data_IF_946179212899
#
_entry.id   IF_946179212899
#
_cell.length_a   1.000
_cell.length_b   1.000
_cell.length_c   1.000
_cell.angle_alpha   90.00
_cell.angle_beta   90.00
_cell.angle_gamma   90.00
#
_symmetry.space_group_name_H-M   'P 1'
#
loop_
_entity.id
_entity.type
_entity.pdbx_description
1 polymer ?
#
# COMPACT_ATOMS: atom_id res chain seq x y z
N UNK A 1 -7.14 17.02 -12.72
CA UNK A 1 -8.62 16.00 -12.57
C UNK A 1 -8.72 15.32 -10.78
N UNK A 2 -9.78 16.22 -10.87
CA UNK A 2 -10.69 16.11 -9.83
C UNK A 2 -11.05 14.67 -9.44
N UNK A 3 -11.67 14.41 -8.41
CA UNK A 3 -12.59 12.62 -8.22
C UNK A 3 -13.33 12.52 -8.91
N UNK A 4 -14.47 13.51 -9.60
CA UNK A 4 -15.20 13.61 -10.23
C UNK A 4 -15.44 13.40 -11.43
N UNK A 5 -14.15 14.29 -12.47
CA UNK A 5 -13.45 14.11 -13.95
C UNK A 5 -13.05 13.03 -14.10
N UNK A 6 -12.22 12.32 -12.43
CA UNK A 6 -11.46 10.96 -12.79
C UNK A 6 -12.86 9.55 -12.82
N UNK A 7 -13.95 9.72 -12.27
CA UNK A 7 -14.66 8.98 -12.36
C UNK A 7 -15.53 9.12 -14.13
N UNK A 8 -15.79 10.30 -14.60
CA UNK A 8 -15.96 10.48 -15.77
C UNK A 8 -15.61 10.35 -16.65
N UNK A 9 -14.30 10.31 -16.84
CA UNK A 9 -13.42 10.09 -17.58
C UNK A 9 -13.14 8.20 -17.52
N UNK A 10 -13.21 7.85 -16.51
CA UNK A 10 -13.60 6.02 -16.52
C UNK A 10 -14.22 5.21 -17.35
N UNK A 11 -15.99 6.05 -16.60
CA UNK A 11 -16.73 5.27 -17.23
C UNK A 11 -16.55 5.84 -19.05
N UNK A 12 -16.45 6.63 -19.62
CA UNK A 12 -15.96 7.13 -20.85
C UNK A 12 -15.24 6.34 -21.83
N UNK A 13 -14.07 6.67 -21.12
CA UNK A 13 -12.90 6.00 -21.41
C UNK A 13 -12.06 4.80 -21.54
N UNK A 14 -12.46 3.98 -20.06
CA UNK A 14 -11.82 2.86 -19.72
C UNK A 14 -12.84 1.25 -19.16
N UNK A 15 -13.95 1.82 -19.00
CA UNK A 15 -14.74 0.88 -19.07
C UNK A 15 -15.03 0.33 -20.11
N UNK A 16 -15.51 0.79 -21.43
CA UNK A 16 -15.37 0.07 -22.57
C UNK A 16 -14.45 -0.91 -22.80
N UNK A 17 -13.37 -0.28 -22.51
CA UNK A 17 -12.15 -1.41 -22.51
C UNK A 17 -11.91 -2.54 -21.58
N UNK A 18 -12.25 -2.07 -20.73
CA UNK A 18 -12.27 -2.91 -19.51
C UNK A 18 -12.92 -4.20 -19.96
N UNK A 19 -14.38 -4.10 -20.25
CA UNK A 19 -15.40 -4.52 -20.60
C UNK A 19 -15.26 -5.80 -21.93
N UNK A 20 -14.60 -4.91 -22.55
CA UNK A 20 -14.19 -5.76 -24.10
C UNK A 20 -13.67 -6.96 -23.82
N UNK A 21 -12.12 -6.35 -22.93
CA UNK A 21 -11.20 -7.60 -22.14
C UNK A 21 -11.29 -8.06 -21.47
N UNK A 22 -12.65 -8.32 -20.59
CA UNK A 22 -14.26 -9.62 -20.30
C UNK A 22 -14.56 -10.24 -20.66
N UNK A 23 -15.43 -9.52 -22.35
CA UNK A 23 -15.88 -10.21 -22.68
C UNK A 23 -15.14 -11.35 -24.08
N UNK A 24 -13.84 -10.80 -24.24
CA UNK A 24 -12.66 -11.27 -25.35
C UNK A 24 -12.29 -12.91 -24.22
N UNK A 25 -11.93 -12.05 -23.05
CA UNK A 25 -11.54 -13.52 -22.20
C UNK A 25 -12.38 -14.28 -22.05
N UNK A 26 -13.96 -14.14 -21.68
CA UNK A 26 -14.96 -14.95 -20.83
C UNK A 26 -15.26 -15.98 -22.35
N UNK A 27 -15.01 -15.27 -23.84
CA UNK A 27 -14.98 -16.04 -25.31
C UNK A 27 -14.07 -17.39 -25.54
N UNK A 28 -13.05 -17.10 -24.49
CA UNK A 28 -12.16 -18.03 -24.94
C UNK A 28 -12.45 -19.56 -24.08
N UNK A 29 -12.54 -20.90 -24.64
CA UNK A 29 -12.17 -22.14 -24.49
C UNK A 29 -10.70 -22.54 -23.83
N UNK A 30 -10.89 -22.50 -22.16
CA UNK A 30 -9.58 -22.55 -21.33
C UNK A 30 -9.09 -24.07 -21.87
N UNK A 31 -9.67 -24.92 -22.10
CA UNK A 31 -9.62 -26.38 -22.24
C UNK A 31 -8.91 -26.54 -23.72
N UNK A 32 -9.03 -25.79 -24.38
CA UNK A 32 -8.46 -25.94 -26.18
C UNK A 32 -7.18 -25.14 -25.57
N UNK A 33 -6.61 -24.36 -25.02
CA UNK A 33 -5.45 -23.51 -24.93
C UNK A 33 -4.61 -24.08 -25.06
N UNK A 34 -3.35 -24.02 -25.78
CA UNK A 34 -2.24 -24.67 -26.05
C UNK A 34 -1.29 -24.24 -24.60
N UNK A 35 -1.12 -22.81 -24.44
CA UNK A 35 -0.24 -22.32 -23.12
C UNK A 35 -0.83 -22.13 -22.33
N UNK A 36 -0.44 -23.25 -21.04
CA UNK A 36 -0.91 -23.32 -19.83
C UNK A 36 -0.93 -21.50 -18.74
N UNK A 37 0.28 -21.22 -19.37
CA UNK A 37 0.68 -19.32 -18.87
C UNK A 37 -0.54 -18.92 -18.87
N UNK A 38 -1.04 -18.71 -20.34
CA UNK A 38 -1.93 -18.33 -20.78
C UNK A 38 -3.09 -18.39 -19.58
N UNK A 39 -3.68 -20.30 -19.95
CA UNK A 39 -4.67 -20.45 -19.20
C UNK A 39 -5.01 -19.81 -17.82
N UNK A 40 -3.69 -20.14 -17.12
CA UNK A 40 -3.81 -19.17 -15.88
C UNK A 40 -4.11 -18.22 -15.65
N UNK A 41 -3.42 -17.05 -16.30
CA UNK A 41 -3.73 -16.16 -16.68
C UNK A 41 -4.82 -15.54 -17.08
N UNK A 42 -5.79 -15.89 -17.77
CA UNK A 42 -7.26 -15.94 -18.41
C UNK A 42 -8.22 -15.93 -16.95
N UNK A 43 -7.99 -17.21 -16.39
CA UNK A 43 -9.05 -17.72 -14.87
C UNK A 43 -8.73 -16.95 -13.59
N UNK A 44 -6.94 -16.56 -13.93
CA UNK A 44 -6.72 -15.58 -12.77
C UNK A 44 -7.73 -14.60 -13.02
N UNK A 45 -7.61 -13.78 -14.14
CA UNK A 45 -8.37 -12.52 -14.02
C UNK A 45 -10.16 -12.68 -14.26
N UNK A 46 -10.86 -13.62 -14.86
CA UNK A 46 -12.14 -14.49 -14.75
C UNK A 46 -12.31 -14.57 -13.18
N UNK A 47 -11.70 -15.23 -12.53
CA UNK A 47 -11.73 -15.48 -10.76
C UNK A 47 -11.71 -14.07 -9.94
N UNK A 48 -11.04 -12.82 -10.20
CA UNK A 48 -10.79 -12.01 -9.85
C UNK A 48 -11.22 -10.67 -10.38
N UNK A 49 -12.26 -10.87 -11.46
CA UNK A 49 -13.23 -9.76 -12.35
C UNK A 49 -13.21 -8.11 -11.17
N UNK A 50 -14.29 -9.20 -10.16
CA UNK A 50 -14.71 -8.02 -9.61
C UNK A 50 -14.04 -7.52 -8.68
N UNK A 51 -12.79 -7.73 -7.90
CA UNK A 51 -12.05 -7.03 -7.58
C UNK A 51 -11.06 -6.08 -8.87
N UNK A 52 -11.00 -6.57 -9.83
CA UNK A 52 -10.05 -6.03 -10.81
C UNK A 52 -11.23 -4.74 -11.15
N UNK A 53 -12.10 -4.66 -11.18
CA UNK A 53 -13.01 -3.51 -11.59
C UNK A 53 -13.26 -2.56 -10.58
N UNK A 54 -13.19 -2.73 -9.29
CA UNK A 54 -13.34 -1.44 -8.12
C UNK A 54 -13.10 -0.37 -8.62
N UNK A 55 -11.49 0.00 -9.17
CA UNK A 55 -10.83 1.07 -9.53
C UNK A 55 -11.85 1.94 -10.74
N UNK A 56 -13.07 1.19 -11.10
CA UNK A 56 -13.85 2.02 -12.00
C UNK A 56 -14.75 2.47 -11.42
N UNK A 57 -15.57 2.07 -10.24
CA UNK A 57 -16.50 2.64 -9.31
C UNK A 57 -16.03 3.50 -8.11
N UNK A 58 -14.66 3.49 -8.06
CA UNK A 58 -14.27 4.13 -6.62
C UNK A 58 -13.19 4.94 -7.41
N UNK A 59 -13.07 6.41 -7.23
CA UNK A 59 -11.96 6.91 -7.75
C UNK A 59 -10.98 7.71 -7.15
N UNK A 60 -10.70 6.49 -5.45
CA UNK A 60 -9.02 6.28 -4.76
C UNK A 60 -8.45 5.47 -5.25
N UNK A 61 -9.31 3.97 -6.36
CA UNK A 61 -8.64 3.02 -6.38
C UNK A 61 -7.94 3.39 -7.60
N UNK A 62 -6.48 3.19 -7.16
CA UNK A 62 -6.18 3.31 -8.69
C UNK A 62 -5.73 2.33 -9.40
N UNK A 63 -5.60 2.44 -10.42
CA UNK A 63 -5.61 1.03 -11.70
C UNK A 63 -4.48 0.70 -11.76
N UNK A 64 -3.26 1.08 -10.75
CA UNK A 64 -2.04 0.44 -10.69
C UNK A 64 -1.63 0.04 -9.15
N UNK A 65 -0.56 -0.42 -9.08
CA UNK A 65 -0.10 -0.69 -7.66
C UNK A 65 0.93 -0.22 -7.60
N UNK A 66 1.75 1.08 -8.58
CA UNK A 66 2.50 1.65 -8.17
C UNK A 66 3.32 2.44 -6.33
N UNK A 67 1.94 3.04 -6.16
CA UNK A 67 2.40 3.65 -4.93
C UNK A 67 2.73 2.38 -3.51
N UNK A 68 2.43 1.30 -4.10
CA UNK A 68 2.94 0.26 -2.73
C UNK A 68 4.28 -0.19 -3.43
N UNK A 69 4.57 -0.29 -5.03
CA UNK A 69 5.85 -1.22 -5.20
C UNK A 69 6.70 -0.07 -4.79
N UNK A 70 6.44 1.17 -5.01
CA UNK A 70 7.56 2.53 -4.67
C UNK A 70 7.43 2.56 -2.59
N UNK A 71 6.54 2.22 -1.90
CA UNK A 71 7.02 1.70 -0.57
C UNK A 71 8.15 0.43 -0.37
N UNK A 72 8.14 -0.58 -1.41
CA UNK A 72 9.26 -1.40 -1.07
C UNK A 72 10.87 -1.13 -1.75
N UNK A 73 10.51 -0.07 -2.52
CA UNK A 73 12.32 0.58 -3.32
C UNK A 73 12.92 0.80 -2.40
N UNK A 74 12.58 1.57 -1.28
CA UNK A 74 13.75 1.76 -0.20
C UNK A 74 14.02 0.67 1.01
N UNK A 75 13.38 -0.98 0.85
CA UNK A 75 14.18 -1.65 1.64
C UNK A 75 14.88 -2.48 0.53
N UNK A 76 14.30 -2.88 -0.80
CA UNK A 76 15.11 -3.37 -2.21
C UNK A 76 16.07 -2.49 -2.09
N UNK A 77 16.28 -1.12 -2.12
CA UNK A 77 17.89 -0.62 -2.29
C UNK A 77 18.72 -0.58 -1.28
N UNK A 78 17.90 -0.49 0.36
CA UNK A 78 18.39 -0.73 1.59
C UNK A 78 19.42 -1.86 1.58
N UNK A 79 19.08 -3.20 0.71
CA UNK A 79 19.06 -4.49 1.02
C UNK A 79 20.75 -4.51 0.65
N UNK A 80 21.65 -3.50 -0.37
CA UNK A 80 22.36 -3.65 -0.98
C UNK A 80 23.61 -3.19 0.66
N UNK A 81 22.80 -2.13 1.43
CA UNK A 81 23.52 -1.83 2.49
C UNK A 81 23.47 -2.67 3.45
N UNK A 82 22.87 -3.72 4.01
CA UNK A 82 22.27 -4.16 5.01
C UNK A 82 22.43 -5.81 4.83
N UNK A 83 22.29 -6.15 3.64
CA UNK A 83 22.42 -7.60 3.07
C UNK A 83 21.15 -8.47 3.67
N UNK A 84 21.65 -8.79 5.60
CA UNK A 84 20.55 -9.93 6.03
C UNK A 84 20.03 -8.99 7.10
N UNK A 85 18.69 -9.41 7.90
CA UNK A 85 18.02 -8.77 9.10
C UNK A 85 19.16 -10.01 10.24
N UNK A 86 19.77 -10.90 9.95
CA UNK A 86 20.44 -11.91 11.33
C UNK A 86 19.44 -12.70 11.83
N UNK A 87 18.10 -12.32 11.79
CA UNK A 87 17.15 -12.90 12.73
C UNK A 87 15.91 -12.43 12.32
N UNK A 88 14.98 -13.13 12.85
CA UNK A 88 13.44 -13.51 12.45
C UNK A 88 12.80 -12.25 13.10
N UNK A 89 13.30 -11.79 14.30
CA UNK A 89 12.78 -10.56 15.22
C UNK A 89 13.62 -9.01 14.33
N UNK A 90 14.68 -9.36 13.83
CA UNK A 90 15.25 -8.01 13.04
C UNK A 90 14.75 -8.06 11.68
N UNK A 91 14.48 -9.33 10.99
CA UNK A 91 13.37 -9.01 10.14
C UNK A 91 11.93 -8.15 10.27
N UNK A 92 11.41 -8.87 11.77
CA UNK A 92 10.10 -8.11 12.19
C UNK A 92 10.33 -6.58 12.60
N UNK A 93 10.85 -6.28 13.07
CA UNK A 93 11.72 -4.83 13.28
C UNK A 93 11.97 -3.94 12.44
N UNK A 94 12.96 -4.79 11.28
CA UNK A 94 12.84 -3.61 9.88
C UNK A 94 11.49 -3.47 9.31
N UNK A 95 10.82 -4.07 9.37
CA UNK A 95 9.25 -4.16 9.17
C UNK A 95 8.48 -3.22 9.47
N UNK A 96 8.57 -3.27 10.05
CA UNK A 96 7.52 -2.19 11.41
C UNK A 96 7.90 -0.84 11.45
N UNK A 97 9.96 -0.87 11.70
CA UNK A 97 9.97 0.64 11.28
C UNK A 97 9.67 1.29 9.85
N UNK A 98 10.51 0.55 8.86
CA UNK A 98 10.09 0.77 7.81
C UNK A 98 8.60 1.13 7.57
N UNK A 99 7.33 0.27 7.80
CA UNK A 99 6.04 0.89 8.15
C UNK A 99 5.80 2.09 8.55
N UNK A 100 6.14 2.52 9.46
CA UNK A 100 6.47 3.42 10.39
C UNK A 100 6.21 4.32 9.96
N UNK A 101 7.90 4.47 9.18
CA UNK A 101 8.41 5.65 8.56
C UNK A 101 7.90 6.10 7.74
N UNK A 102 7.21 5.23 6.56
CA UNK A 102 6.64 5.22 5.35
C UNK A 102 5.40 6.01 5.59
N UNK A 103 4.55 5.48 6.42
CA UNK A 103 3.07 5.93 7.07
C UNK A 103 3.32 7.56 7.44
N UNK A 104 4.29 7.62 8.57
CA UNK A 104 5.14 8.73 8.61
C UNK A 104 5.06 10.02 7.63
N UNK A 105 5.64 9.28 6.89
CA UNK A 105 6.04 10.60 5.78
C UNK A 105 4.97 11.16 4.68
N UNK A 106 4.20 9.87 4.40
CA UNK A 106 2.76 10.04 3.61
C UNK A 106 2.11 10.96 4.57
N UNK A 107 1.87 10.99 5.46
CA UNK A 107 0.98 11.46 6.67
C UNK A 107 1.27 13.47 6.40
N UNK A 108 2.50 13.34 5.96
CA UNK A 108 3.76 14.67 6.04
C UNK A 108 4.00 15.13 7.08
N UNK A 109 4.24 14.15 8.17
CA UNK A 109 5.20 14.33 9.23
C UNK A 109 6.68 14.52 8.76
N UNK A 110 7.46 15.10 9.95
CA UNK A 110 8.68 14.84 9.98
C UNK A 110 9.52 14.00 10.79
N UNK A 111 9.64 12.82 9.78
CA UNK A 111 9.97 11.38 10.75
C UNK A 111 11.03 11.27 10.95
N UNK A 112 11.69 12.36 11.59
CA UNK A 112 12.82 12.42 12.35
C UNK A 112 12.44 12.84 13.99
N UNK A 113 11.61 14.14 14.11
CA UNK A 113 10.63 14.34 14.80
C UNK A 113 9.66 13.40 15.29
N UNK A 114 9.30 12.85 14.65
CA UNK A 114 8.32 11.62 14.92
C UNK A 114 8.52 10.44 15.53
N UNK A 115 9.67 10.03 14.75
CA UNK A 115 10.31 9.06 15.48
C UNK A 115 10.95 9.29 16.80
N UNK A 116 11.28 10.42 17.40
CA UNK A 116 12.18 10.29 18.92
C UNK A 116 10.58 10.97 19.63
N UNK A 117 9.38 11.66 19.05
CA UNK A 117 8.50 11.71 19.83
C UNK A 117 8.14 10.07 20.44
N UNK A 118 8.01 9.15 19.67
CA UNK A 118 7.75 7.87 19.68
C UNK A 118 8.65 7.13 20.74
N UNK A 119 9.56 7.46 20.56
CA UNK A 119 10.86 6.40 21.46
C UNK A 119 10.60 7.01 22.56
N UNK A 120 10.45 8.58 23.15
CA UNK A 120 10.31 8.92 24.31
C UNK A 120 8.96 8.85 25.18
N UNK A 121 8.06 8.60 24.15
CA UNK A 121 6.89 8.40 24.37
C UNK A 121 6.84 6.42 25.13
N UNK A 122 7.09 5.90 24.58
CA UNK A 122 7.87 4.90 25.18
C UNK A 122 8.35 4.37 25.70
N UNK A 123 9.33 4.45 26.08
CA UNK A 123 10.59 5.08 27.14
C UNK A 123 10.01 4.51 28.39
N UNK A 124 8.78 5.23 29.19
CA UNK A 124 8.17 4.14 30.22
C UNK A 124 8.36 2.60 30.38
N UNK A 125 7.92 2.38 28.86
CA UNK A 125 7.28 0.66 28.66
C UNK A 125 8.18 -0.25 28.58
N UNK A 126 9.73 0.33 28.73
CA UNK A 126 10.50 -0.66 27.94
C UNK A 126 10.51 -2.54 28.44
N UNK A 127 10.24 -2.40 29.40
CA UNK A 127 9.90 -3.98 30.43
C UNK A 127 8.58 -4.53 30.32
N UNK A 128 7.03 -3.98 30.00
CA UNK A 128 6.09 -4.00 29.79
C UNK A 128 5.21 -3.74 28.48
N UNK A 129 4.19 -4.59 28.28
CA UNK A 129 3.17 -4.45 26.77
C UNK A 129 2.80 -2.55 27.02
N UNK A 130 3.04 -2.05 25.69
CA UNK A 130 2.59 -1.05 25.82
C UNK A 130 0.98 -1.23 25.76
N UNK A 131 0.44 -0.38 26.81
CA UNK A 131 -1.25 -0.26 26.30
C UNK A 131 -1.95 0.31 24.84
N UNK A 132 -2.90 -0.36 24.11
CA UNK A 132 -3.72 -0.01 22.98
C UNK A 132 -3.65 1.35 22.65
N UNK A 133 -4.53 2.21 23.55
CA UNK A 133 -5.08 3.23 23.51
C UNK A 133 -3.49 4.25 24.22
N UNK A 134 -2.34 4.08 24.41
CA UNK A 134 -0.97 4.41 24.16
C UNK A 134 -0.65 4.71 22.80
N UNK A 135 -0.56 3.27 22.17
CA UNK A 135 -0.14 3.13 20.88
C UNK A 135 -0.70 4.37 20.10
N UNK A 136 -2.83 3.99 20.19
CA UNK A 136 -3.08 4.48 19.33
C UNK A 136 -3.03 6.35 19.11
N UNK A 137 -2.49 6.95 20.11
CA UNK A 137 -1.97 7.97 20.52
C UNK A 137 -0.58 8.31 19.67
N UNK A 138 0.09 8.22 18.97
CA UNK A 138 1.30 7.86 18.58
C UNK A 138 1.11 7.71 16.86
N UNK A 139 0.05 7.04 16.57
CA UNK A 139 -0.42 6.91 15.18
C UNK A 139 -0.01 8.09 13.98
N UNK A 140 0.89 7.79 12.92
CA UNK A 140 0.93 9.12 12.42
C UNK A 140 -0.30 10.23 11.71
N UNK A 141 -1.35 9.12 12.00
CA UNK A 141 -2.36 10.15 11.29
C UNK A 141 -3.71 10.73 12.61
N UNK A 142 -3.00 10.62 13.74
CA UNK A 142 -3.36 10.90 15.11
C UNK A 142 -3.53 12.87 15.11
N UNK A 143 -4.22 13.45 15.20
CA UNK A 143 -4.42 14.92 14.75
C UNK A 143 -3.02 15.77 15.65
N UNK A 144 -2.78 15.15 17.37
CA UNK A 144 -2.02 15.79 18.05
C UNK A 144 -0.30 15.45 17.62
N UNK A 145 -0.18 14.48 16.85
CA UNK A 145 1.14 14.06 16.13
C UNK A 145 1.05 14.85 15.23
N UNK A 146 0.05 14.98 14.64
CA UNK A 146 0.41 16.15 12.88
C UNK A 146 0.48 17.55 13.34
N UNK A 147 -0.19 17.51 14.87
CA UNK A 147 0.41 19.36 15.28
C UNK A 147 2.20 18.87 15.49
N UNK A 148 2.12 18.06 16.57
CA UNK A 148 3.48 18.17 16.78
C UNK A 148 4.66 17.85 15.77
N UNK A 149 4.35 17.22 14.82
CA UNK A 149 5.33 16.44 14.54
C UNK A 149 5.29 17.05 12.70
N UNK A 150 4.28 17.68 12.31
CA UNK A 150 4.02 18.37 10.63
C UNK A 150 4.82 18.88 10.34
N UNK A 151 5.27 18.97 8.89
CA UNK A 151 6.17 19.42 8.40
C UNK A 151 5.43 20.96 7.82
N UNK A 152 6.04 21.94 8.47
CA UNK A 152 5.60 23.56 8.20
C UNK A 152 5.34 23.94 6.64
N UNK A 153 4.14 23.82 6.22
CA UNK A 153 4.21 24.27 4.47
C UNK A 153 5.39 25.44 4.04
#
# INVERSE_FOLDING_TARGET
MNLDERMEYRHEHTLPVVDELFRLIGGFDLNRMSSEKMRKACRYLMNHEAGLRVFLDDPLVAAHNNSSEEAFVSIARGRHNWLFAYSEDGARALTVLSSITKTARRCGLNVLKYLELVMNRFREWRESAIPSDVIERVLPWNDEIRELCGLSV
#
